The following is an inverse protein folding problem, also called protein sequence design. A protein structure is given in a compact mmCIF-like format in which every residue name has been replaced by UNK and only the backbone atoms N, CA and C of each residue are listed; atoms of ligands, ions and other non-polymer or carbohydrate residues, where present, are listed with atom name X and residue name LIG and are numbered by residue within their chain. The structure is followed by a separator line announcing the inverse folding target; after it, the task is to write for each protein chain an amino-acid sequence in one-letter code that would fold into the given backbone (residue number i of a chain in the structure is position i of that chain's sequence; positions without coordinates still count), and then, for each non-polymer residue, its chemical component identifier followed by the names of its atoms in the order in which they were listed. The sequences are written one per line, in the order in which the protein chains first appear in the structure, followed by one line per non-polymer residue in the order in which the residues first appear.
data_IF_158912306926
#
_entry.id   IF_158912306926
#
_cell.length_a   1.000
_cell.length_b   1.000
_cell.length_c   1.000
_cell.angle_alpha   90.00
_cell.angle_beta   90.00
_cell.angle_gamma   90.00
#
_symmetry.space_group_name_H-M   'P 1'
#
loop_
_entity.id
_entity.type
_entity.pdbx_description
1 polymer ?
#
# COMPACT_ATOMS: atom_id res chain seq x y z
N UNK A 1 -8.67 20.59 -44.28
CA UNK A 1 -8.65 20.75 -43.13
C UNK A 1 -9.21 20.06 -42.20
N UNK A 2 -8.71 19.10 -41.86
CA UNK A 2 -9.34 17.92 -40.97
C UNK A 2 -8.03 16.87 -40.57
N UNK A 3 -6.26 17.46 -40.38
CA UNK A 3 -5.46 15.99 -40.59
C UNK A 3 -5.07 16.72 -38.64
N UNK A 4 -5.22 18.33 -38.23
CA UNK A 4 -4.06 18.54 -37.34
C UNK A 4 -4.77 18.29 -35.91
N UNK A 5 -6.05 17.52 -35.86
CA UNK A 5 -6.49 17.28 -34.54
C UNK A 5 -5.80 15.85 -34.18
N UNK A 6 -5.78 15.17 -34.86
CA UNK A 6 -5.24 13.88 -34.46
C UNK A 6 -3.84 14.06 -33.39
N UNK A 7 -2.89 14.86 -34.00
CA UNK A 7 -1.15 14.78 -33.23
C UNK A 7 -1.27 15.45 -31.88
N UNK A 8 -2.00 16.09 -31.50
CA UNK A 8 -2.41 16.71 -30.47
C UNK A 8 -3.08 16.17 -29.41
N UNK A 9 -3.55 15.02 -29.68
CA UNK A 9 -4.26 13.90 -29.16
C UNK A 9 -3.35 13.32 -28.03
N UNK A 10 -2.20 12.83 -29.38
CA UNK A 10 -1.47 11.72 -29.50
C UNK A 10 -0.04 12.57 -27.93
N UNK A 11 -0.15 13.64 -28.22
CA UNK A 11 1.51 14.04 -27.56
C UNK A 11 0.69 14.15 -26.40
N UNK A 12 -0.75 14.66 -25.97
CA UNK A 12 -1.33 14.93 -24.22
C UNK A 12 -1.83 13.77 -23.52
N UNK A 13 -2.28 12.51 -24.13
CA UNK A 13 -2.16 11.11 -23.91
C UNK A 13 -0.54 10.34 -23.17
N UNK A 14 0.36 10.64 -24.10
CA UNK A 14 1.79 10.55 -23.49
C UNK A 14 2.32 11.21 -22.65
N UNK A 15 2.22 12.45 -22.15
CA UNK A 15 2.57 13.59 -21.10
C UNK A 15 2.14 13.15 -20.05
N UNK A 16 0.63 12.74 -19.86
CA UNK A 16 0.06 12.34 -18.42
C UNK A 16 0.32 10.60 -17.92
N UNK A 17 0.22 10.08 -18.57
CA UNK A 17 0.62 8.60 -18.31
C UNK A 17 2.39 8.72 -17.90
N UNK A 18 3.03 9.40 -18.60
CA UNK A 18 4.43 9.27 -18.34
C UNK A 18 4.69 9.99 -16.92
N UNK A 19 4.19 11.33 -16.53
CA UNK A 19 4.22 11.82 -15.09
C UNK A 19 3.87 10.93 -13.91
N UNK A 20 2.67 10.35 -14.13
CA UNK A 20 2.43 9.03 -12.84
C UNK A 20 2.90 7.68 -12.64
N UNK A 21 3.46 7.82 -14.38
CA UNK A 21 4.84 6.63 -14.17
C UNK A 21 5.97 6.69 -13.28
N UNK A 22 6.71 8.25 -13.72
CA UNK A 22 7.61 8.29 -12.93
C UNK A 22 7.45 8.53 -11.42
N UNK A 23 6.28 9.33 -10.93
CA UNK A 23 5.60 9.31 -9.45
C UNK A 23 6.05 7.83 -8.95
N UNK A 24 5.44 6.95 -9.70
CA UNK A 24 6.13 5.64 -8.73
C UNK A 24 6.86 4.83 -8.64
N UNK A 25 7.69 5.05 -9.82
CA UNK A 25 9.02 4.60 -9.78
C UNK A 25 9.92 5.55 -9.10
N UNK A 26 9.80 7.13 -8.03
CA UNK A 26 10.30 7.67 -6.78
C UNK A 26 9.88 6.79 -6.20
N UNK A 27 8.67 6.45 -5.59
CA UNK A 27 8.21 6.12 -4.83
C UNK A 27 8.69 4.47 -4.42
N UNK A 28 9.35 3.61 -5.24
CA UNK A 28 9.79 2.79 -5.23
C UNK A 28 10.64 2.66 -4.80
N UNK A 29 11.72 3.45 -5.11
CA UNK A 29 13.10 3.73 -4.70
C UNK A 29 13.15 4.69 -3.53
N UNK A 30 11.93 4.90 -2.83
CA UNK A 30 12.13 5.23 -1.58
C UNK A 30 12.03 4.19 -0.61
N UNK A 31 12.78 4.40 0.77
CA UNK A 31 12.64 3.29 1.70
C UNK A 31 11.26 2.89 2.08
N UNK A 32 10.70 2.34 2.27
CA UNK A 32 9.52 1.84 2.68
C UNK A 32 9.08 1.65 3.89
N UNK A 33 7.97 2.26 4.52
CA UNK A 33 8.10 2.10 6.05
C UNK A 33 7.82 0.95 5.99
N UNK A 34 8.34 0.22 7.81
CA UNK A 34 7.83 -0.91 8.53
C UNK A 34 8.34 0.12 9.72
N UNK A 35 7.33 -1.16 10.47
CA UNK A 35 6.94 -1.46 11.94
C UNK A 35 7.12 -2.14 12.44
N UNK A 36 7.82 -2.83 13.90
CA UNK A 36 7.86 -3.96 14.55
C UNK A 36 7.66 -3.88 15.70
N UNK A 37 6.37 -4.75 16.35
CA UNK A 37 5.61 -4.99 17.62
C UNK A 37 5.79 -6.37 17.94
N UNK A 38 6.19 -6.84 19.19
CA UNK A 38 6.05 -8.09 20.09
C UNK A 38 6.49 -8.94 18.82
N UNK A 39 7.88 -8.77 18.03
CA UNK A 39 8.30 -9.83 16.92
C UNK A 39 7.50 -9.77 15.92
N UNK A 40 6.42 -9.38 15.77
CA UNK A 40 6.05 -9.36 14.43
C UNK A 40 6.35 -7.86 13.48
N UNK A 41 6.58 -8.64 12.18
CA UNK A 41 7.28 -7.29 11.37
C UNK A 41 5.97 -6.96 10.43
N UNK A 42 5.90 -6.03 10.36
CA UNK A 42 4.87 -5.07 8.75
C UNK A 42 5.57 -4.32 8.06
N UNK A 43 6.02 -4.94 7.22
CA UNK A 43 6.54 -3.78 6.00
C UNK A 43 5.39 -3.40 4.57
N UNK A 44 5.65 -2.31 4.04
CA UNK A 44 4.75 -1.96 2.75
C UNK A 44 6.32 -2.43 1.68
N UNK A 45 5.94 -3.59 0.88
CA UNK A 45 7.07 -4.12 0.55
C UNK A 45 7.34 -3.50 -1.16
N UNK A 46 6.25 -2.82 -1.71
CA UNK A 46 6.06 -2.35 -2.67
C UNK A 46 4.37 -1.95 -3.66
N UNK A 47 4.58 -1.03 -4.12
CA UNK A 47 3.34 -0.59 -4.64
C UNK A 47 2.79 -1.00 -6.43
N UNK A 48 1.97 -1.27 -6.64
CA UNK A 48 1.24 -2.09 -7.71
C UNK A 48 0.49 -1.11 -8.46
N UNK A 49 0.54 -0.87 -10.07
CA UNK A 49 -0.91 -0.56 -10.51
C UNK A 49 -1.21 -1.83 -10.84
N UNK A 50 -2.69 -2.40 -11.09
CA UNK A 50 -3.20 -3.43 -12.03
C UNK A 50 -3.37 -2.94 -13.38
N UNK A 51 -2.99 -3.86 -14.04
CA UNK A 51 -4.10 -3.77 -15.47
C UNK A 51 -4.70 -2.20 -16.04
N UNK A 52 -4.13 -1.41 -16.94
CA UNK A 52 -4.93 -0.62 -17.10
C UNK A 52 -5.64 1.03 -16.47
N UNK A 53 -5.86 1.01 -15.15
CA UNK A 53 -6.24 1.99 -14.45
C UNK A 53 -5.13 2.85 -14.28
N UNK A 54 -5.40 3.95 -14.34
CA UNK A 54 -4.23 4.98 -14.38
C UNK A 54 -3.44 4.70 -13.02
N UNK A 55 -2.38 5.13 -13.00
CA UNK A 55 -1.56 5.27 -11.75
C UNK A 55 -1.50 6.56 -10.49
N UNK A 56 -2.95 6.72 -10.62
CA UNK A 56 -3.67 7.96 -9.95
C UNK A 56 -3.27 7.91 -8.06
N UNK A 57 -3.70 6.63 -8.34
CA UNK A 57 -4.18 6.15 -6.85
C UNK A 57 -3.08 5.32 -5.96
N UNK A 58 -2.76 5.79 -4.75
CA UNK A 58 -2.00 4.57 -4.61
C UNK A 58 -2.43 3.07 -4.15
N UNK A 59 -1.75 2.11 -4.43
CA UNK A 59 -2.24 0.52 -4.11
C UNK A 59 -0.52 -0.07 -3.55
N UNK A 60 -1.04 -0.18 -2.24
CA UNK A 60 0.54 -0.71 -1.05
C UNK A 60 -0.16 -2.10 -1.05
N UNK A 61 1.31 -2.46 -1.08
CA UNK A 61 1.44 -4.14 -0.88
C UNK A 61 2.23 -4.36 0.78
N UNK A 62 1.52 -4.63 1.46
CA UNK A 62 1.70 -4.96 2.49
C UNK A 62 2.15 -6.51 2.89
N UNK A 63 3.55 -7.07 3.27
CA UNK A 63 4.06 -8.00 4.02
C UNK A 63 4.24 -8.23 5.57
N UNK A 64 3.92 -9.06 5.93
CA UNK A 64 3.61 -9.34 7.74
C UNK A 64 4.61 -10.89 7.69
N UNK A 65 5.49 -10.40 8.86
CA UNK A 65 6.05 -11.66 9.39
C UNK A 65 6.34 -11.77 10.88
N UNK A 66 6.02 -12.90 11.39
CA UNK A 66 5.87 -13.23 13.00
C UNK A 66 6.88 -13.64 13.28
N UNK A 67 8.01 -13.46 13.80
CA UNK A 67 9.12 -14.26 14.23
C UNK A 67 9.15 -14.33 15.68
N UNK A 68 7.79 -13.74 16.24
CA UNK A 68 7.44 -13.85 17.62
C UNK A 68 7.72 -15.68 17.80
N UNK A 69 7.47 -16.23 19.15
CA UNK A 69 7.62 -16.86 19.80
C UNK A 69 5.95 -17.59 19.67
N UNK A 70 5.11 -16.74 19.95
CA UNK A 70 3.42 -16.90 20.00
C UNK A 70 2.29 -16.61 18.88
N UNK A 71 1.38 -17.50 18.00
CA UNK A 71 1.01 -17.29 17.31
C UNK A 71 0.11 -15.87 17.49
N UNK A 72 -0.39 -14.82 16.11
CA UNK A 72 -0.76 -13.61 15.96
C UNK A 72 -2.31 -13.89 15.81
N UNK A 73 -3.47 -13.56 16.86
CA UNK A 73 -4.69 -13.95 16.95
C UNK A 73 -5.71 -12.47 16.20
N UNK A 74 -4.91 -11.72 16.12
CA UNK A 74 -5.98 -10.19 16.28
C UNK A 74 -4.13 -9.09 15.69
N UNK A 75 -4.26 -8.68 14.62
CA UNK A 75 -3.54 -7.86 13.90
C UNK A 75 -3.98 -6.64 13.50
N UNK A 76 -4.21 -5.36 13.69
CA UNK A 76 -4.60 -4.12 13.66
C UNK A 76 -3.43 -3.36 13.35
N UNK A 77 -3.02 -2.77 11.63
CA UNK A 77 -2.38 -1.69 11.51
C UNK A 77 -3.03 -0.24 11.27
N UNK A 78 -2.15 0.67 11.12
CA UNK A 78 -2.75 1.88 10.91
C UNK A 78 -1.68 2.53 9.74
N UNK A 79 -2.29 2.82 8.20
CA UNK A 79 -1.73 4.00 7.56
C UNK A 79 -1.86 4.82 7.77
N UNK A 80 -0.59 6.11 7.61
CA UNK A 80 -1.11 7.32 7.15
C UNK A 80 -0.54 8.09 5.78
N UNK A 81 -0.97 8.80 5.12
CA UNK A 81 -0.34 8.95 3.95
C UNK A 81 -1.01 10.74 3.98
N UNK A 82 0.78 11.79 4.25
CA UNK A 82 0.48 12.75 4.69
C UNK A 82 0.83 13.80 3.52
N UNK A 83 0.22 14.65 3.48
CA UNK A 83 0.14 15.28 1.70
C UNK A 83 -0.13 16.83 2.49
N UNK A 84 0.35 17.77 1.76
CA UNK A 84 0.32 18.99 2.23
C UNK A 84 -0.79 19.70 2.71
N UNK A 85 -2.40 19.34 2.64
CA UNK A 85 -3.33 19.64 3.40
C UNK A 85 -3.62 19.26 4.24
N UNK A 86 -2.69 17.96 4.41
CA UNK A 86 -3.38 16.67 6.10
C UNK A 86 -2.75 15.95 5.90
N UNK A 87 -3.64 14.82 6.54
CA UNK A 87 -3.58 13.41 6.58
C UNK A 87 -4.23 12.73 5.98
N UNK A 88 -4.67 11.76 5.36
CA UNK A 88 -5.72 10.61 5.42
C UNK A 88 -5.00 9.34 6.05
N UNK A 89 -5.92 8.63 6.81
CA UNK A 89 -5.56 7.96 7.80
C UNK A 89 -6.25 6.31 7.35
N UNK A 90 -6.05 5.06 7.49
CA UNK A 90 -6.50 4.05 7.17
C UNK A 90 -6.03 2.87 8.14
N UNK A 91 -7.22 2.15 8.89
CA UNK A 91 -7.06 0.91 10.07
C UNK A 91 -7.64 -0.64 8.93
N UNK A 92 -6.79 -1.03 8.97
CA UNK A 92 -6.41 -2.14 8.56
C UNK A 92 -6.74 -3.45 9.58
N UNK A 93 -7.70 -4.39 9.95
CA UNK A 93 -7.16 -5.62 10.82
C UNK A 93 -6.98 -6.33 9.54
N UNK A 94 -5.95 -7.23 9.56
CA UNK A 94 -4.88 -8.02 8.72
C UNK A 94 -5.51 -9.84 9.37
N UNK A 95 -5.55 -9.64 10.72
CA UNK A 95 -5.35 -10.96 11.44
C UNK A 95 -6.28 -10.54 12.49
N UNK A 96 -7.53 -11.04 12.72
CA UNK A 96 -8.68 -11.52 13.19
C UNK A 96 -9.53 -12.17 13.07
N UNK A 97 -10.95 -12.57 13.84
CA UNK A 97 -12.23 -13.09 13.56
C UNK A 97 -12.73 -12.50 12.35
N UNK A 98 -12.68 -11.12 12.39
CA UNK A 98 -13.27 -10.14 11.30
C UNK A 98 -12.22 -9.42 10.55
N UNK A 99 -11.03 -10.49 10.71
CA UNK A 99 -9.80 -10.12 10.34
C UNK A 99 -10.25 -10.19 8.56
N UNK A 100 -9.94 -9.08 7.87
CA UNK A 100 -10.42 -9.19 6.25
C UNK A 100 -9.53 -9.94 5.62
N UNK A 101 -8.30 -10.62 5.83
CA UNK A 101 -7.99 -11.64 5.07
C UNK A 101 -7.56 -13.08 5.55
N UNK A 102 -6.82 -13.17 7.20
CA UNK A 102 -6.97 -14.26 7.83
C UNK A 102 -7.05 -13.96 9.08
N UNK A 103 -7.29 -15.51 9.68
CA UNK A 103 -8.18 -15.79 11.10
C UNK A 103 -6.83 -15.73 12.25
N UNK A 104 -5.31 -16.41 11.67
CA UNK A 104 -4.23 -15.84 12.86
C UNK A 104 -2.46 -16.10 12.00
N UNK A 105 -1.89 -16.19 12.57
CA UNK A 105 -0.48 -16.45 11.87
C UNK A 105 0.50 -16.81 12.74
N UNK A 106 1.47 -17.69 12.74
CA UNK A 106 1.55 -18.90 13.48
C UNK A 106 3.20 -18.04 14.06
N UNK A 107 3.71 -19.08 14.48
CA UNK A 107 4.85 -18.24 15.25
C UNK A 107 6.07 -18.90 14.29
N UNK A 108 7.52 -18.36 14.51
CA UNK A 108 8.81 -19.14 13.48
C UNK A 108 8.74 -17.84 12.37
N UNK A 109 9.54 -18.23 11.57
CA UNK A 109 10.04 -17.32 10.15
C UNK A 109 8.75 -17.41 9.04
N UNK A 110 7.56 -17.40 9.74
CA UNK A 110 6.19 -17.08 8.82
C UNK A 110 6.22 -16.43 8.25
N UNK A 111 6.04 -15.92 6.80
CA UNK A 111 5.79 -14.94 5.88
C UNK A 111 4.51 -14.68 6.06
N UNK A 112 3.79 -13.82 5.78
CA UNK A 112 2.32 -13.67 5.51
C UNK A 112 2.31 -12.57 4.24
N UNK A 113 2.14 -12.62 3.32
CA UNK A 113 0.96 -11.75 2.41
C UNK A 113 -0.20 -12.09 1.85
N UNK A 114 -1.02 -11.01 2.35
CA UNK A 114 -2.42 -11.04 1.90
C UNK A 114 -2.55 -11.48 0.58
N UNK A 115 -2.98 -12.04 0.42
CA UNK A 115 -3.57 -13.11 -1.05
C UNK A 115 -4.01 -11.81 -2.30
N UNK A 116 -3.05 -12.31 -3.55
CA UNK A 116 -3.57 -11.91 -4.63
C UNK A 116 -4.55 -10.73 -5.23
N UNK A 117 -5.66 -10.90 -4.84
CA UNK A 117 -6.91 -10.37 -4.65
C UNK A 117 -7.17 -8.77 -4.22
N UNK A 118 -5.94 -8.37 -3.80
CA UNK A 118 -6.52 -6.94 -2.60
C UNK A 118 -5.50 -6.20 -2.55
N UNK A 119 -4.83 -5.41 -3.37
CA UNK A 119 -4.20 -3.94 -3.10
C UNK A 119 -5.66 -3.12 -2.26
N UNK A 120 -4.98 -2.58 -1.32
CA UNK A 120 -5.76 -1.43 -0.75
C UNK A 120 -5.47 0.15 -1.88
N UNK A 121 -6.56 -0.38 -2.38
CA UNK A 121 -6.64 1.27 -2.86
C UNK A 121 -7.15 2.73 -2.68
N UNK A 122 -6.26 3.06 -2.61
CA UNK A 122 -6.83 4.45 -1.61
C UNK A 122 -7.17 5.63 -3.07
N UNK A 123 -8.48 5.20 -3.29
CA UNK A 123 -9.00 6.34 -4.27
C UNK A 123 -9.23 7.80 -3.64
N UNK A 124 -9.62 7.87 -3.02
CA UNK A 124 -9.42 9.54 -2.11
C UNK A 124 -8.09 9.94 -2.25
N UNK A 125 -6.83 9.47 -2.21
CA UNK A 125 -5.50 10.02 -2.44
C UNK A 125 -5.02 9.78 -3.75
N UNK A 126 -4.30 11.28 -4.37
CA UNK A 126 -3.27 10.55 -5.61
C UNK A 126 -2.19 10.89 -5.10
N UNK A 127 -1.30 10.11 -5.98
CA UNK A 127 0.21 9.46 -5.65
C UNK A 127 1.09 10.64 -5.90
N UNK A 128 0.73 11.95 -6.50
CA UNK A 128 1.22 12.99 -6.63
C UNK A 128 1.00 14.24 -5.31
N UNK A 129 -0.22 13.72 -4.39
CA UNK A 129 -0.34 14.34 -3.43
C UNK A 129 0.40 13.56 -2.34
N UNK A 130 1.26 12.58 -1.96
CA UNK A 130 1.65 11.69 -0.93
C UNK A 130 3.30 12.26 -0.72
N UNK A 131 3.23 12.70 0.06
CA UNK A 131 5.04 13.50 0.58
C UNK A 131 5.49 12.61 1.77
N UNK A 132 4.38 11.87 2.23
CA UNK A 132 5.08 10.97 3.20
C UNK A 132 4.06 10.00 3.67
N UNK A 133 4.72 8.35 3.53
CA UNK A 133 3.39 7.25 4.20
C UNK A 133 4.06 6.73 5.13
N UNK A 134 3.38 6.13 6.30
CA UNK A 134 3.60 5.83 7.45
C UNK A 134 2.84 4.63 7.78
N UNK A 135 3.44 3.85 8.41
CA UNK A 135 2.70 2.35 9.13
C UNK A 135 2.96 1.79 10.34
N UNK A 136 1.98 1.76 11.04
CA UNK A 136 1.83 1.34 12.39
C UNK A 136 1.08 0.31 12.89
N UNK A 137 1.50 -1.08 13.69
CA UNK A 137 0.93 -1.90 14.50
C UNK A 137 0.24 -1.36 15.69
N UNK A 138 -1.17 -0.83 15.70
CA UNK A 138 -1.97 -0.19 15.99
C UNK A 138 -2.40 -1.20 17.28
N UNK A 139 -2.73 -2.49 17.07
CA UNK A 139 -3.01 -3.47 18.29
C UNK A 139 -2.58 -4.96 17.76
N UNK A 140 -2.05 -5.75 18.35
CA UNK A 140 -1.59 -7.40 18.40
C UNK A 140 -2.05 -7.73 19.66
N UNK A 141 -2.75 -8.95 19.35
CA UNK A 141 -2.71 -10.47 20.45
C UNK A 141 -2.31 -11.31 20.01
N UNK A 142 -1.89 -11.96 20.59
CA UNK A 142 -0.97 -13.23 20.76
C UNK A 142 -1.38 -14.73 21.60
N UNK A 143 -1.52 -15.46 21.24
CA UNK A 143 -1.78 -17.02 22.15
C UNK A 143 -0.92 -17.93 22.22
#
# INVERSE_FOLDING_TARGET
MKKIIFIIFFIFSTALFGRNYTELQEWRQKKLPVDIKKGVRVEVYDFESRHGVKYEYPAINIRVHNRGSSAVTDLVITIWFWKNEGVYVKELVLIGEEGEYRKKLFSGKEKYIPSERRYYNFKDIKFKEIERLEIQITRIKTK
#
